data_IF_284291718138
#
_entry.id   IF_284291718138
#
_cell.length_a   1.000
_cell.length_b   1.000
_cell.length_c   1.000
_cell.angle_alpha   90.00
_cell.angle_beta   90.00
_cell.angle_gamma   90.00
#
_symmetry.space_group_name_H-M   'P 1'
#
loop_
_entity.id
_entity.type
_entity.pdbx_description
1 polymer ?
#
# COMPACT_ATOMS: atom_id res chain seq x y z
N UNK A 1 2.42 -8.22 -14.38
CA UNK A 1 1.42 -8.21 -15.53
C UNK A 1 2.34 -8.28 -16.67
N UNK A 2 2.90 -9.44 -17.12
CA UNK A 2 3.11 -10.78 -17.78
C UNK A 2 2.77 -11.52 -18.40
N UNK A 3 3.07 -11.98 -19.55
CA UNK A 3 2.56 -13.16 -19.95
C UNK A 3 0.74 -13.48 -20.38
N UNK A 4 0.43 -15.05 -19.70
CA UNK A 4 -0.58 -15.38 -19.24
C UNK A 4 -1.57 -14.48 -18.31
N UNK A 5 -1.18 -14.15 -17.69
CA UNK A 5 -1.64 -12.98 -16.90
C UNK A 5 -2.26 -11.87 -17.12
N UNK A 6 -1.15 -11.22 -18.02
CA UNK A 6 -1.33 -10.19 -18.91
C UNK A 6 -3.04 -10.38 -19.88
N UNK A 7 -3.05 -11.64 -20.71
CA UNK A 7 -4.16 -12.17 -21.26
C UNK A 7 -5.37 -12.21 -20.42
N UNK A 8 -5.36 -12.85 -19.32
CA UNK A 8 -6.61 -13.09 -18.50
C UNK A 8 -7.11 -11.66 -17.66
N UNK A 9 -6.52 -10.75 -17.35
CA UNK A 9 -7.05 -9.55 -17.28
C UNK A 9 -7.20 -8.48 -17.76
N UNK A 10 -6.93 -8.80 -19.20
CA UNK A 10 -7.11 -8.24 -20.71
C UNK A 10 -8.87 -8.68 -20.69
N UNK A 11 -9.20 -10.01 -20.55
CA UNK A 11 -10.30 -10.94 -20.84
C UNK A 11 -11.30 -10.60 -19.86
N UNK A 12 -10.69 -10.81 -18.65
CA UNK A 12 -11.31 -10.03 -17.39
C UNK A 12 -11.85 -9.00 -17.35
N UNK A 13 -11.06 -7.61 -17.86
CA UNK A 13 -11.70 -6.21 -17.93
C UNK A 13 -12.55 -6.44 -19.01
N UNK A 14 -12.53 -6.93 -19.89
CA UNK A 14 -13.38 -6.74 -21.31
C UNK A 14 -14.86 -7.53 -20.76
N UNK A 15 -15.04 -8.45 -20.19
CA UNK A 15 -15.88 -9.32 -19.70
C UNK A 15 -16.58 -8.63 -18.75
N UNK A 16 -15.87 -7.76 -17.50
CA UNK A 16 -16.61 -6.52 -16.67
C UNK A 16 -17.12 -5.12 -16.98
N UNK A 17 -16.76 -5.15 -18.40
CA UNK A 17 -17.16 -4.27 -19.38
C UNK A 17 -18.71 -4.60 -20.00
N UNK A 18 -18.55 -5.32 -20.42
CA UNK A 18 -20.12 -5.99 -21.39
C UNK A 18 -20.82 -6.63 -20.64
N UNK A 19 -20.77 -7.71 -19.22
CA UNK A 19 -21.62 -8.53 -18.52
C UNK A 19 -20.90 -8.44 -17.00
N UNK A 20 -21.28 -7.11 -16.32
CA UNK A 20 -20.38 -7.02 -15.33
C UNK A 20 -21.24 -7.79 -14.22
N UNK A 21 -20.84 -8.70 -13.59
CA UNK A 21 -21.73 -9.72 -12.49
C UNK A 21 -22.58 -8.75 -11.37
N UNK A 22 -23.27 -9.24 -10.41
CA UNK A 22 -24.32 -8.46 -9.71
C UNK A 22 -23.32 -8.23 -8.41
N UNK A 23 -22.63 -8.86 -7.89
CA UNK A 23 -21.68 -8.73 -7.16
C UNK A 23 -20.92 -7.34 -7.39
N UNK A 24 -20.46 -7.47 -8.49
CA UNK A 24 -19.27 -6.36 -8.90
C UNK A 24 -20.04 -5.13 -8.99
N UNK A 25 -21.15 -5.12 -9.50
CA UNK A 25 -22.03 -3.83 -9.78
C UNK A 25 -22.50 -3.20 -8.67
N UNK A 26 -23.12 -4.61 -7.73
CA UNK A 26 -23.50 -3.80 -6.29
C UNK A 26 -21.86 -2.67 -5.86
N UNK A 27 -21.04 -3.29 -5.35
CA UNK A 27 -19.71 -2.96 -5.07
C UNK A 27 -19.33 -1.72 -5.91
N UNK A 28 -19.72 -1.05 -6.73
CA UNK A 28 -19.08 -0.50 -7.91
C UNK A 28 -20.36 0.71 -7.57
N UNK A 29 -21.55 0.60 -7.89
CA UNK A 29 -23.04 1.34 -7.31
C UNK A 29 -22.42 2.21 -5.68
N UNK A 30 -22.00 1.32 -4.83
CA UNK A 30 -21.91 1.45 -3.34
C UNK A 30 -20.22 2.70 -3.48
N UNK A 31 -19.53 2.22 -4.21
CA UNK A 31 -18.17 3.42 -4.50
C UNK A 31 -18.53 4.60 -5.44
N UNK A 32 -20.26 4.84 -5.93
CA UNK A 32 -21.13 5.85 -6.77
C UNK A 32 -19.37 5.73 -7.97
N UNK A 33 -19.37 4.34 -8.73
CA UNK A 33 -18.29 4.31 -9.68
C UNK A 33 -19.09 3.90 -11.02
N UNK A 34 -18.92 5.13 -12.26
CA UNK A 34 -19.68 5.06 -13.09
C UNK A 34 -19.34 4.62 -14.40
N UNK A 35 -18.21 4.81 -14.75
CA UNK A 35 -17.08 4.90 -15.31
C UNK A 35 -16.59 2.85 -16.09
N UNK A 36 -15.76 3.19 -17.23
CA UNK A 36 -15.39 2.03 -17.44
C UNK A 36 -14.38 1.23 -16.91
N UNK A 37 -14.72 -0.02 -16.16
CA UNK A 37 -13.81 -1.21 -15.32
C UNK A 37 -12.24 -1.01 -16.24
N UNK A 38 -11.42 -0.41 -15.64
CA UNK A 38 -9.63 -1.07 -15.59
C UNK A 38 -8.91 -1.30 -14.71
N UNK A 39 -7.90 -1.72 -14.90
CA UNK A 39 -6.85 -2.47 -13.89
C UNK A 39 -6.83 -1.39 -12.72
N UNK A 40 -7.09 -0.14 -12.64
CA UNK A 40 -7.29 0.62 -11.37
C UNK A 40 -8.69 0.55 -10.58
N UNK A 41 -9.42 0.85 -11.68
CA UNK A 41 -10.83 0.28 -11.26
C UNK A 41 -10.71 -1.24 -9.87
N UNK A 42 -9.88 -1.97 -10.56
CA UNK A 42 -9.68 -3.38 -9.50
C UNK A 42 -8.94 -2.71 -8.63
N UNK A 43 -7.88 -2.42 -9.06
CA UNK A 43 -6.26 -2.30 -7.60
C UNK A 43 -7.23 -1.12 -6.67
N UNK A 44 -8.00 -0.32 -6.71
CA UNK A 44 -8.26 1.07 -6.31
C UNK A 44 -9.70 1.25 -5.34
N UNK A 45 -10.55 0.47 -6.31
CA UNK A 45 -12.11 0.74 -5.93
C UNK A 45 -12.80 -0.80 -5.46
N UNK A 46 -12.68 -1.69 -6.09
CA UNK A 46 -13.16 -2.93 -5.84
C UNK A 46 -12.30 -3.51 -4.56
N UNK A 47 -11.20 -4.10 -5.19
CA UNK A 47 -10.39 -4.64 -3.74
C UNK A 47 -9.81 -4.26 -2.54
N UNK A 48 -10.14 -2.60 -2.49
CA UNK A 48 -9.90 -2.15 -1.24
C UNK A 48 -10.80 -2.52 -0.30
N UNK A 49 -12.15 -2.52 -1.18
CA UNK A 49 -13.54 -2.60 -0.25
C UNK A 49 -13.37 -4.26 -0.07
N UNK A 50 -13.12 -5.05 -0.96
CA UNK A 50 -13.07 -6.93 -0.19
C UNK A 50 -11.82 -6.43 1.03
N UNK A 51 -11.02 -6.29 0.81
CA UNK A 51 -9.89 -6.56 1.89
C UNK A 51 -10.23 -5.61 2.79
N UNK A 52 -11.33 -4.27 3.28
CA UNK A 52 -10.91 -3.76 4.06
C UNK A 52 -11.91 -4.93 5.32
N UNK A 53 -12.63 -6.01 4.45
CA UNK A 53 -13.51 -6.70 5.50
C UNK A 53 -12.61 -7.51 6.57
N UNK A 54 -11.37 -8.14 5.78
CA UNK A 54 -10.65 -8.93 6.15
C UNK A 54 -9.42 -8.38 6.97
N UNK A 55 -9.47 -7.19 7.48
CA UNK A 55 -8.58 -6.18 8.33
C UNK A 55 -9.11 -5.81 9.26
N UNK A 56 -10.50 -6.06 9.46
CA UNK A 56 -10.79 -5.11 10.53
C UNK A 56 -11.71 -6.75 11.60
N UNK A 57 -12.07 -7.53 10.44
CA UNK A 57 -13.66 -8.58 11.02
C UNK A 57 -13.08 -9.92 10.14
N UNK A 58 -13.78 -10.97 10.23
CA UNK A 58 -13.73 -11.96 9.91
C UNK A 58 -14.18 -11.92 8.04
N UNK A 59 -12.78 -12.21 7.14
CA UNK A 59 -13.31 -11.98 5.56
C UNK A 59 -14.38 -13.06 5.42
N UNK A 60 -14.94 -13.22 5.78
CA UNK A 60 -16.70 -14.24 5.39
C UNK A 60 -17.78 -13.25 4.50
N UNK A 61 -17.55 -12.41 5.25
CA UNK A 61 -18.99 -11.48 4.44
C UNK A 61 -18.23 -11.14 3.20
N UNK A 62 -16.81 -11.02 2.82
CA UNK A 62 -16.66 -10.66 1.33
C UNK A 62 -16.83 -11.61 0.64
N UNK A 63 -16.54 -12.74 1.31
CA UNK A 63 -16.83 -14.28 0.30
C UNK A 63 -18.16 -14.35 -0.03
N UNK A 64 -18.98 -14.34 0.84
CA UNK A 64 -20.30 -14.36 0.53
C UNK A 64 -21.07 -13.27 -0.15
N UNK A 65 -20.62 -12.48 -0.63
CA UNK A 65 -20.87 -10.82 -1.71
C UNK A 65 -20.46 -11.72 -2.90
N UNK A 66 -19.22 -12.25 -3.19
CA UNK A 66 -18.75 -12.87 -4.24
C UNK A 66 -19.30 -14.57 -4.77
N UNK A 67 -19.82 -14.75 -3.95
CA UNK A 67 -20.81 -16.06 -4.18
C UNK A 67 -22.25 -16.13 -4.08
N UNK A 68 -22.54 -14.81 -3.53
CA UNK A 68 -24.32 -14.40 -3.92
C UNK A 68 -24.76 -14.73 -5.54
N UNK A 69 -25.40 -15.36 -6.22
CA UNK A 69 -26.61 -15.23 -7.23
C UNK A 69 -27.65 -14.61 -6.97
N UNK A 70 -28.32 -13.79 -6.04
CA UNK A 70 -29.04 -13.07 -5.81
C UNK A 70 -29.19 -11.64 -5.94
N UNK A 71 -29.84 -10.76 -6.93
CA UNK A 71 -29.12 -9.32 -6.47
C UNK A 71 -29.53 -8.52 -4.99
N UNK A 72 -30.26 -8.68 -4.36
CA UNK A 72 -30.63 -7.88 -3.06
C UNK A 72 -30.23 -8.26 -2.79
N UNK A 73 -29.44 -9.43 -1.85
CA UNK A 73 -28.34 -9.83 -1.61
C UNK A 73 -27.14 -9.33 -1.83
N UNK A 74 -26.58 -9.39 -3.25
CA UNK A 74 -25.80 -8.51 -3.25
C UNK A 74 -25.72 -7.23 -3.04
N UNK A 75 -26.71 -6.40 -3.53
CA UNK A 75 -26.17 -5.14 -2.75
C UNK A 75 -26.30 -4.87 -1.13
N UNK A 76 -27.28 -5.74 -0.97
CA UNK A 76 -27.14 -5.52 0.94
C UNK A 76 -25.61 -6.03 1.31
N UNK A 77 -25.22 -6.59 0.43
CA UNK A 77 -24.06 -7.36 1.41
C UNK A 77 -22.60 -6.34 1.00
N UNK A 78 -22.90 -5.60 0.10
CA UNK A 78 -21.88 -4.93 -0.64
C UNK A 78 -22.22 -3.10 0.07
N UNK A 79 -23.15 -2.90 0.14
CA UNK A 79 -23.37 -2.15 1.72
C UNK A 79 -22.56 -2.03 2.74
N UNK A 80 -22.84 -3.45 3.29
CA UNK A 80 -21.78 -3.86 4.70
C UNK A 80 -20.41 -4.05 4.47
N UNK A 81 -20.42 -4.04 3.07
CA UNK A 81 -18.41 -4.66 2.67
C UNK A 81 -18.54 -2.56 2.56
N UNK A 82 -18.78 -1.60 2.09
CA UNK A 82 -18.63 -0.28 2.08
C UNK A 82 -18.46 -0.15 3.75
N UNK A 83 -19.76 -0.25 4.07
CA UNK A 83 -19.28 0.62 5.69
C UNK A 83 -17.72 -0.19 6.26
N UNK A 84 -17.60 -1.54 5.75
CA UNK A 84 -15.80 -1.82 6.83
C UNK A 84 -14.79 -1.37 5.94
N UNK A 85 -15.07 -0.40 4.65
CA UNK A 85 -14.24 -0.09 4.11
C UNK A 85 -14.34 1.93 4.58
N UNK A 86 -15.28 2.16 4.60
CA UNK A 86 -15.32 3.54 5.33
C UNK A 86 -14.49 3.67 6.68
N UNK A 87 -14.87 2.78 7.64
CA UNK A 87 -14.19 2.53 8.98
C UNK A 87 -12.85 1.90 8.70
N UNK A 88 -12.26 1.30 7.97
CA UNK A 88 -10.89 1.44 7.43
C UNK A 88 -10.60 2.82 7.26
N UNK A 89 -11.00 3.35 6.68
CA UNK A 89 -10.52 4.75 5.99
C UNK A 89 -10.44 5.39 7.19
N UNK A 90 -10.89 5.71 7.90
CA UNK A 90 -11.21 6.44 9.10
C UNK A 90 -9.82 6.38 10.50
N UNK A 91 -10.06 5.02 10.19
CA UNK A 91 -8.92 4.63 11.17
C UNK A 91 -7.41 4.49 10.75
N UNK A 92 -7.22 4.22 9.38
CA UNK A 92 -6.24 4.54 8.61
C UNK A 92 -5.55 5.92 8.70
N UNK A 93 -6.89 7.11 8.84
CA UNK A 93 -6.60 8.34 9.11
C UNK A 93 -5.53 8.89 10.02
N UNK A 94 -6.84 8.11 11.03
CA UNK A 94 -6.28 8.40 12.41
C UNK A 94 -4.94 8.17 13.04
N UNK A 95 -5.00 6.90 12.76
CA UNK A 95 -3.41 6.32 12.92
C UNK A 95 -2.65 6.98 12.07
N UNK A 96 -2.30 7.44 11.23
CA UNK A 96 -1.92 8.22 9.75
C UNK A 96 -1.26 9.49 10.69
N UNK A 97 -2.42 10.15 11.28
CA UNK A 97 -2.21 11.75 11.80
C UNK A 97 -1.23 10.88 13.20
N UNK A 98 -1.49 10.25 13.58
CA UNK A 98 -0.92 10.06 15.08
C UNK A 98 0.50 9.32 14.66
N UNK A 99 0.91 8.81 13.47
CA UNK A 99 2.32 8.43 12.99
C UNK A 99 3.32 9.22 12.37
N UNK A 100 2.27 10.53 11.88
CA UNK A 100 3.20 11.30 11.30
C UNK A 100 4.09 12.39 12.17
N UNK A 101 3.11 12.61 12.91
CA UNK A 101 3.21 13.53 14.31
C UNK A 101 5.05 12.96 14.94
N UNK A 102 4.71 11.06 15.49
CA UNK A 102 5.96 10.96 15.66
C UNK A 102 7.11 10.63 15.05
N UNK A 103 7.17 10.39 13.76
CA UNK A 103 7.85 10.07 12.87
C UNK A 103 8.56 12.22 12.57
N UNK A 104 7.90 12.64 12.32
CA UNK A 104 8.83 13.95 12.14
C UNK A 104 9.84 14.55 13.51
N UNK A 105 9.50 14.15 14.80
CA UNK A 105 10.38 14.21 15.85
C UNK A 105 11.36 13.41 15.42
N UNK A 106 11.24 11.80 15.06
CA UNK A 106 12.16 11.18 15.02
C UNK A 106 13.10 11.88 13.67
N UNK A 107 12.76 12.63 12.66
CA UNK A 107 13.27 13.15 11.68
C UNK A 107 14.05 14.19 11.53
N UNK A 108 13.61 14.43 12.58
CA UNK A 108 14.40 15.92 13.19
C UNK A 108 15.39 15.88 14.00
N UNK A 109 14.98 13.97 14.58
CA UNK A 109 16.10 14.12 15.30
C UNK A 109 17.37 13.06 14.91
N UNK A 110 17.29 12.67 13.56
CA UNK A 110 18.15 12.27 12.24
C UNK A 110 17.91 11.05 12.03
N UNK A 111 17.00 10.48 12.76
CA UNK A 111 16.76 8.91 12.54
C UNK A 111 16.42 8.53 11.11
N UNK A 112 17.05 7.42 11.22
CA UNK A 112 17.25 7.02 9.13
C UNK A 112 16.51 5.75 9.07
N UNK A 113 15.77 5.28 10.08
CA UNK A 113 14.65 3.94 10.13
C UNK A 113 13.58 4.16 11.14
N UNK A 114 12.45 4.56 10.66
CA UNK A 114 10.93 5.11 11.25
C UNK A 114 10.67 3.77 12.07
N UNK A 115 11.06 3.58 13.30
CA UNK A 115 10.13 2.94 14.76
C UNK A 115 9.07 3.29 15.26
N UNK A 116 8.17 3.24 14.75
CA UNK A 116 6.85 3.98 15.46
C UNK A 116 5.66 3.32 16.14
N UNK A 117 5.80 3.33 17.25
CA UNK A 117 4.90 2.57 18.48
C UNK A 117 3.73 2.81 19.28
N UNK A 118 2.76 2.35 19.57
CA UNK A 118 1.60 2.89 20.52
C UNK A 118 0.70 2.23 20.52
N UNK A 119 0.00 2.42 21.56
CA UNK A 119 -1.21 1.63 22.01
C UNK A 119 -2.16 2.06 21.81
N UNK A 120 -3.44 1.01 21.10
CA UNK A 120 -4.56 1.18 20.79
C UNK A 120 -4.48 1.25 19.10
N UNK A 121 -3.97 0.78 18.43
CA UNK A 121 -3.35 1.45 16.83
C UNK A 121 -3.82 -0.43 16.43
N UNK A 122 -5.02 -0.46 15.50
CA UNK A 122 -5.32 -1.38 14.87
C UNK A 122 -4.34 -2.21 13.96
N UNK A 123 -3.99 -3.49 14.46
CA UNK A 123 -3.28 -3.99 13.91
C UNK A 123 -3.47 -4.36 12.41
N UNK A 124 -4.51 -4.39 11.88
CA UNK A 124 -4.59 -5.06 10.57
C UNK A 124 -4.65 -4.01 9.65
N UNK A 125 -4.66 -2.71 9.55
CA UNK A 125 -4.00 -1.55 9.29
C UNK A 125 -2.76 -0.96 9.25
N UNK A 126 -1.89 -1.25 9.92
CA UNK A 126 -0.32 -0.73 10.26
C UNK A 126 0.26 -1.29 9.03
N UNK A 127 0.34 -1.81 8.35
CA UNK A 127 1.10 -1.67 7.05
C UNK A 127 0.47 -1.08 5.73
N UNK A 128 -0.63 -0.70 5.95
CA UNK A 128 -0.97 0.50 5.13
C UNK A 128 -0.31 1.86 5.68
N UNK A 129 -0.65 2.35 6.86
CA UNK A 129 -0.07 3.78 7.78
C UNK A 129 1.36 3.10 7.57
N UNK A 130 1.66 2.39 7.36
CA UNK A 130 3.14 1.87 7.33
C UNK A 130 3.91 2.50 5.49
N UNK A 131 3.02 2.39 5.30
CA UNK A 131 3.36 2.69 3.39
C UNK A 131 3.02 4.26 3.20
N UNK A 132 2.23 4.85 3.84
CA UNK A 132 1.74 5.88 3.86
C UNK A 132 3.16 6.55 4.34
N UNK A 133 4.09 6.29 5.40
CA UNK A 133 5.16 6.89 6.39
C UNK A 133 6.24 6.86 5.37
N UNK A 134 6.40 5.60 4.65
CA UNK A 134 7.70 5.62 3.73
C UNK A 134 7.48 6.28 2.41
N UNK A 135 5.98 6.58 2.21
CA UNK A 135 5.62 7.59 0.82
C UNK A 135 6.01 9.08 1.40
N UNK A 136 6.51 9.57 2.49
CA UNK A 136 6.48 11.23 3.08
C UNK A 136 7.82 11.03 3.23
N UNK A 137 8.28 10.27 3.71
CA UNK A 137 9.21 10.46 4.29
C UNK A 137 10.88 9.53 3.37
N UNK A 138 10.44 8.50 2.79
CA UNK A 138 11.21 7.95 1.70
C UNK A 138 12.13 7.27 2.68
N UNK A 139 11.75 6.57 3.96
CA UNK A 139 12.73 6.12 4.84
C UNK A 139 12.17 4.63 5.29
N UNK A 140 12.98 3.99 5.64
CA UNK A 140 12.24 2.38 5.78
C UNK A 140 11.18 2.67 7.14
N UNK A 141 10.03 2.31 7.33
CA UNK A 141 9.58 2.45 8.68
C UNK A 141 8.48 0.80 8.89
N UNK A 142 8.90 0.58 10.44
CA UNK A 142 8.13 -0.37 11.43
C UNK A 142 7.06 0.38 11.77
N UNK A 143 5.95 0.06 12.15
CA UNK A 143 4.81 0.85 12.85
C UNK A 143 4.33 -0.78 14.22
N UNK A 144 4.05 -0.30 15.53
CA UNK A 144 3.58 -1.05 16.37
C UNK A 144 2.61 -0.84 16.97
N UNK A 145 1.87 -2.05 17.34
CA UNK A 145 0.62 -1.15 18.36
C UNK A 145 1.08 -2.15 19.62
N UNK A 146 1.10 -1.41 20.77
CA UNK A 146 1.61 -2.26 21.78
C UNK A 146 0.52 -2.47 22.31
N UNK A 147 0.43 -4.06 23.31
CA UNK A 147 -0.47 -4.38 24.07
C UNK A 147 -0.01 -4.50 25.21
N UNK A 148 -0.08 -3.50 26.48
CA UNK A 148 0.35 -3.75 27.70
C UNK A 148 0.31 -5.20 28.37
N UNK A 149 -0.93 -5.65 28.03
CA UNK A 149 -1.86 -6.79 28.58
C UNK A 149 -0.87 -7.78 28.75
N UNK A 150 -0.58 -8.13 27.21
CA UNK A 150 0.39 -9.18 27.01
C UNK A 150 1.84 -8.97 26.75
N UNK A 151 2.48 -7.74 27.41
CA UNK A 151 3.84 -7.34 27.47
C UNK A 151 4.65 -7.99 25.82
N UNK A 152 3.49 -7.25 24.48
CA UNK A 152 4.37 -7.58 23.30
C UNK A 152 4.22 -6.44 22.65
N UNK A 153 4.65 -6.03 21.38
CA UNK A 153 4.57 -5.07 20.44
C UNK A 153 4.16 -5.86 19.05
N UNK A 154 3.41 -5.75 18.75
CA UNK A 154 2.72 -6.76 16.80
C UNK A 154 2.80 -5.06 16.09
N UNK A 155 3.10 -5.76 14.57
CA UNK A 155 3.49 -4.51 13.65
C UNK A 155 3.48 -5.29 12.22
N UNK A 156 3.75 -4.26 11.79
CA UNK A 156 4.06 -3.56 10.26
C UNK A 156 5.38 -3.11 9.85
N UNK A 157 6.36 -3.87 9.17
CA UNK A 157 7.10 -3.27 8.60
C UNK A 157 6.90 -3.02 7.15
N UNK A 158 7.80 -1.76 6.41
CA UNK A 158 7.81 -1.38 4.64
C UNK A 158 8.79 -0.37 4.33
N UNK A 159 9.47 -1.23 3.69
CA UNK A 159 10.87 -0.75 3.17
C UNK A 159 11.01 0.10 1.97
N UNK A 160 12.41 0.84 1.71
CA UNK A 160 12.38 1.82 0.24
C UNK A 160 13.30 0.32 -1.08
N UNK A 161 13.45 0.99 -1.80
CA UNK A 161 13.92 -0.24 -2.63
C UNK A 161 16.04 -0.15 -2.25
N UNK A 162 16.25 -0.36 -1.57
CA UNK A 162 17.76 0.22 -1.05
C UNK A 162 17.86 -0.78 -0.02
N UNK A 163 16.98 -1.33 0.43
CA UNK A 163 16.84 -1.90 1.97
C UNK A 163 16.07 -3.14 1.66
N UNK A 164 16.64 -3.54 2.18
CA UNK A 164 16.21 -4.95 2.29
C UNK A 164 15.97 -5.12 4.07
N UNK A 165 13.96 -5.30 3.95
CA UNK A 165 13.20 -5.19 5.50
C UNK A 165 13.35 -6.70 6.09
N UNK A 166 13.65 -7.71 5.36
CA UNK A 166 13.75 -9.20 6.28
C UNK A 166 15.74 -9.47 6.30
N UNK A 167 16.72 -8.61 5.82
CA UNK A 167 18.09 -8.73 6.01
C UNK A 167 18.49 -7.41 7.62
N UNK A 168 17.68 -6.83 7.36
CA UNK A 168 17.64 -5.99 8.44
C UNK A 168 17.00 -6.29 9.87
N UNK A 169 16.08 -7.37 10.07
CA UNK A 169 15.67 -7.89 11.27
C UNK A 169 15.96 -8.79 11.34
N UNK A 170 16.37 -9.56 10.06
CA UNK A 170 16.94 -10.87 10.48
C UNK A 170 18.49 -10.70 11.59
N UNK A 171 19.00 -9.37 11.55
CA UNK A 171 20.44 -9.41 11.87
C UNK A 171 19.60 -9.03 13.45
N UNK A 172 19.15 -8.46 13.74
CA UNK A 172 18.51 -7.89 15.06
C UNK A 172 17.38 -9.23 15.25
N UNK A 173 17.39 -10.16 14.68
CA UNK A 173 16.68 -11.23 15.56
C UNK A 173 16.31 -11.86 16.33
N UNK A 174 17.80 -11.58 17.71
CA UNK A 174 17.46 -11.54 19.34
C UNK A 174 16.72 -10.75 20.18
N UNK A 175 16.16 -10.06 19.49
CA UNK A 175 15.60 -8.75 19.91
C UNK A 175 13.92 -9.09 19.44
N UNK A 176 13.35 -9.97 18.48
CA UNK A 176 12.49 -10.23 17.84
C UNK A 176 12.05 -11.59 18.45
N UNK A 177 10.67 -11.98 19.02
CA UNK A 177 10.03 -12.61 18.94
C UNK A 177 9.52 -13.63 18.22
N UNK A 178 9.06 -12.86 16.56
CA UNK A 178 8.69 -13.67 15.77
C UNK A 178 8.38 -12.67 14.69
N UNK A 179 8.99 -13.08 13.56
CA UNK A 179 8.85 -12.25 12.29
C UNK A 179 9.05 -12.98 10.60
N UNK A 180 8.13 -12.34 9.97
CA UNK A 180 8.71 -12.95 8.45
C UNK A 180 8.04 -11.70 7.63
N UNK A 181 8.79 -11.82 6.34
CA UNK A 181 8.30 -10.96 5.37
C UNK A 181 9.40 -11.24 4.18
N UNK A 182 9.83 -10.18 3.07
CA UNK A 182 10.09 -10.22 1.71
C UNK A 182 11.44 -8.86 2.14
N UNK A 183 12.08 -8.23 1.47
CA UNK A 183 12.40 -7.09 0.69
C UNK A 183 11.92 -6.16 0.96
N UNK A 184 10.34 -5.99 0.63
CA UNK A 184 10.06 -4.79 0.64
C UNK A 184 8.43 -4.53 1.68
N UNK A 185 8.43 -5.58 2.40
CA UNK A 185 7.46 -5.60 3.62
C UNK A 185 7.76 -7.26 4.96
N UNK A 186 7.40 -6.37 5.91
CA UNK A 186 7.23 -7.70 6.76
C UNK A 186 6.40 -7.91 7.87
N UNK A 187 6.02 -8.56 8.75
CA UNK A 187 5.52 -8.53 9.76
C UNK A 187 6.13 -9.05 10.98
N UNK A 188 5.98 -8.76 12.47
CA UNK A 188 6.83 -8.72 13.50
C UNK A 188 5.93 -8.92 14.48
N UNK A 189 6.40 -10.17 15.70
CA UNK A 189 6.07 -9.51 17.47
C UNK A 189 7.03 -9.58 17.91
N UNK A 190 6.99 -8.76 18.88
CA UNK A 190 8.66 -8.55 19.75
C UNK A 190 7.86 -8.12 21.37
N UNK A 191 8.65 -8.34 22.48
CA UNK A 191 8.71 -7.79 23.92
C UNK A 191 8.93 -6.21 23.55
N UNK A 192 7.71 -5.86 24.55
CA UNK A 192 7.74 -4.19 24.75
C UNK A 192 9.31 -3.74 25.07
N UNK A 193 10.03 -4.40 26.19
CA UNK A 193 11.18 -4.28 26.88
C UNK A 193 12.10 -3.73 25.68
N UNK A 194 11.76 -3.88 24.20
CA UNK A 194 13.16 -4.85 23.59
C UNK A 194 13.55 -3.73 22.39
N UNK A 195 11.79 -2.56 22.26
CA UNK A 195 11.53 -1.62 21.53
C UNK A 195 12.68 -0.43 21.03
N UNK A 196 13.34 0.00 22.59
CA UNK A 196 14.32 1.08 22.16
C UNK A 196 15.62 0.51 21.91
N UNK A 197 16.15 -0.48 22.25
CA UNK A 197 17.41 -1.62 21.49
C UNK A 197 17.24 -1.81 20.39
N UNK A 198 15.93 -2.50 19.89
CA UNK A 198 15.96 -2.86 18.11
C UNK A 198 15.76 -1.04 17.43
N UNK A 199 15.12 0.02 17.75
CA UNK A 199 15.09 1.08 17.32
C UNK A 199 16.35 1.54 17.19
N UNK A 200 17.37 1.36 18.09
CA UNK A 200 18.95 2.24 18.16
C UNK A 200 19.91 0.96 16.87
N UNK A 201 19.06 -0.39 17.40
CA UNK A 201 20.23 -1.27 16.44
C UNK A 201 19.60 -0.93 14.59
N UNK A 202 18.41 -0.93 14.31
CA UNK A 202 18.27 -0.37 12.99
C UNK A 202 18.68 0.80 12.47
N UNK A 203 18.34 1.71 13.12
CA UNK A 203 19.46 3.06 12.94
C UNK A 203 20.75 2.94 12.96
N UNK A 204 21.69 2.16 13.89
CA UNK A 204 22.82 1.75 13.33
C UNK A 204 23.13 0.90 12.28
N UNK A 205 22.52 0.36 11.64
CA UNK A 205 22.74 -0.35 10.43
C UNK A 205 22.12 0.43 9.29
N UNK A 206 21.40 1.31 9.35
CA UNK A 206 20.86 2.41 8.36
C UNK A 206 22.37 3.24 8.40
N UNK A 207 22.83 3.92 9.43
CA UNK A 207 24.06 4.45 9.60
C UNK A 207 25.03 3.90 8.51
N UNK A 208 25.31 2.89 9.13
CA UNK A 208 26.81 2.21 8.43
C UNK A 208 26.12 2.00 6.55
N UNK A 209 24.78 1.52 6.30
CA UNK A 209 24.41 1.63 4.85
C UNK A 209 24.71 2.85 3.88
N UNK A 210 23.90 3.73 4.49
CA UNK A 210 24.10 5.12 4.05
C UNK A 210 25.67 5.48 3.86
N UNK A 211 26.35 4.98 4.16
CA UNK A 211 28.28 5.39 3.99
C UNK A 211 28.73 5.07 3.05
N UNK A 212 27.57 3.88 2.16
CA UNK A 212 28.38 3.15 1.04
C UNK A 212 27.10 2.84 -0.23
N UNK A 213 25.84 3.58 0.67
CA UNK A 213 24.61 2.93 -0.22
C UNK A 213 23.97 4.66 -0.44
N UNK A 214 23.53 5.50 -1.87
CA UNK A 214 22.66 6.40 -1.86
C UNK A 214 21.47 5.58 -1.70
N UNK A 215 20.53 6.19 -0.31
CA UNK A 215 19.21 5.98 -0.32
C UNK A 215 18.14 7.08 -0.61
N UNK A 216 18.48 7.83 -1.78
CA UNK A 216 17.92 8.73 -2.42
C UNK A 216 16.65 7.95 -3.46
N UNK A 217 15.68 8.60 -3.41
CA UNK A 217 14.46 7.52 -4.47
C UNK A 217 14.90 8.09 -5.43
N UNK A 218 14.86 6.79 -6.43
CA UNK A 218 14.89 6.85 -7.22
C UNK A 218 13.36 6.74 -8.60
N UNK A 219 13.68 7.36 -9.76
CA UNK A 219 12.78 7.08 -10.54
C UNK A 219 13.13 6.73 -11.87
N UNK A 220 12.44 5.44 -12.49
CA UNK A 220 12.42 5.14 -13.37
C UNK A 220 11.81 5.89 -14.57
N UNK A 221 12.58 6.83 -15.31
CA UNK A 221 11.87 7.51 -16.67
C UNK A 221 11.86 6.30 -17.56
N UNK A 222 10.51 6.11 -18.25
CA UNK A 222 10.78 5.05 -19.20
C UNK A 222 11.17 5.27 -20.71
N UNK A 223 10.92 6.99 -20.83
CA UNK A 223 11.21 7.64 -22.03
C UNK A 223 10.58 9.37 -21.76
N UNK A 224 11.91 10.21 -22.27
CA UNK A 224 11.95 11.46 -22.43
C UNK A 224 11.24 12.52 -23.43
N UNK A 225 10.48 13.02 -23.11
CA UNK A 225 10.10 13.71 -24.37
C UNK A 225 10.39 15.10 -24.80
N UNK A 226 10.21 15.47 -25.96
CA UNK A 226 10.07 16.63 -26.17
C UNK A 226 8.76 17.59 -26.64
N UNK A 227 9.26 18.54 -26.74
CA UNK A 227 7.30 19.67 -26.94
C UNK A 227 6.44 18.90 -28.08
N UNK A 228 7.41 18.16 -29.32
CA UNK A 228 6.75 17.70 -30.17
C UNK A 228 5.80 16.58 -30.42
N UNK A 229 6.46 15.88 -28.80
CA UNK A 229 5.83 14.12 -28.54
C UNK A 229 4.76 14.57 -27.97
N UNK A 230 4.56 15.91 -26.89
CA UNK A 230 3.42 16.17 -26.34
C UNK A 230 1.92 16.31 -27.04
N UNK A 231 1.13 15.45 -27.72
CA UNK A 231 -0.08 14.71 -28.45
C UNK A 231 -0.93 14.19 -27.90
N UNK A 232 -2.25 13.93 -28.23
CA UNK A 232 -3.39 13.25 -27.71
C UNK A 232 -3.26 11.85 -28.10
N UNK A 233 -2.93 11.83 -29.84
CA UNK A 233 -2.47 10.69 -30.31
C UNK A 233 -1.41 9.55 -29.69
N UNK A 234 0.04 10.29 -29.23
CA UNK A 234 0.84 9.43 -28.45
C UNK A 234 0.25 8.88 -26.73
N UNK A 235 -0.54 10.04 -26.26
CA UNK A 235 -1.49 9.25 -24.72
C UNK A 235 -2.11 8.54 -25.16
N UNK A 236 -2.71 8.42 -26.59
CA UNK A 236 -3.93 7.44 -26.23
C UNK A 236 -3.27 6.26 -27.21
N UNK A 237 -2.27 6.31 -27.80
CA UNK A 237 -0.96 5.05 -28.08
C UNK A 237 -0.15 4.36 -26.41
N UNK A 238 -0.40 4.83 -25.81
CA UNK A 238 0.17 4.65 -24.42
C UNK A 238 -0.87 3.79 -23.74
N UNK A 239 -1.92 4.61 -23.73
CA UNK A 239 -2.95 4.33 -23.21
C UNK A 239 -3.58 2.24 -24.08
N UNK A 240 -3.21 2.02 -25.16
CA UNK A 240 -3.99 0.90 -25.94
C UNK A 240 -2.70 -0.11 -25.10
N UNK A 241 -1.69 -0.17 -24.65
CA UNK A 241 -0.86 -0.63 -23.39
C UNK A 241 -1.63 -1.57 -22.81
N UNK A 242 -2.38 -0.80 -22.05
CA UNK A 242 -3.22 -1.22 -20.93
C UNK A 242 -3.73 -2.76 -20.91
N UNK A 243 -3.81 -3.61 -20.22
CA UNK A 243 -3.81 -3.57 -18.80
C UNK A 243 -2.07 -2.57 -18.27
N UNK A 244 -1.65 -2.55 -17.42
CA UNK A 244 -1.05 -1.80 -16.61
C UNK A 244 -0.89 -2.64 -14.92
N UNK A 245 0.43 -2.96 -14.54
CA UNK A 245 0.48 -3.50 -13.00
C UNK A 245 2.07 -3.87 -13.01
N UNK A 246 2.18 -4.92 -11.93
CA UNK A 246 3.64 -5.00 -11.43
C UNK A 246 4.14 -5.71 -13.13
N UNK A 247 5.47 -5.47 -13.09
CA UNK A 247 6.34 -5.76 -14.22
C UNK A 247 6.12 -5.05 -15.36
N UNK A 248 5.07 -4.60 -15.50
CA UNK A 248 4.49 -3.70 -16.66
C UNK A 248 3.91 -2.94 -16.53
N UNK A 249 4.68 -1.93 -15.40
CA UNK A 249 4.27 -0.68 -15.33
C UNK A 249 3.65 0.15 -16.30
N UNK A 250 3.08 1.49 -15.43
CA UNK A 250 2.66 2.27 -16.61
C UNK A 250 3.76 3.05 -17.18
N UNK A 251 4.03 3.52 -18.58
CA UNK A 251 5.20 4.68 -18.30
C UNK A 251 5.49 6.14 -18.21
N UNK A 252 6.14 5.91 -17.22
CA UNK A 252 6.49 7.06 -16.63
C UNK A 252 7.08 8.04 -17.73
N UNK A 253 6.68 9.57 -18.24
CA UNK A 253 6.91 10.10 -18.87
C UNK A 253 7.85 11.68 -18.75
N UNK A 254 9.35 11.98 -18.71
CA UNK A 254 9.76 13.05 -18.87
C UNK A 254 9.67 14.30 -19.65
N UNK A 255 9.40 15.38 -18.88
CA UNK A 255 9.54 16.58 -19.89
C UNK A 255 10.30 17.66 -18.89
N UNK A 256 11.68 18.25 -19.77
CA UNK A 256 12.10 19.13 -18.99
C UNK A 256 12.01 20.68 -19.47
N UNK A 257 12.41 21.02 -18.62
CA UNK A 257 12.21 22.76 -18.93
C UNK A 257 10.49 23.50 -19.28
N UNK A 258 10.07 22.53 -18.23
CA UNK A 258 8.31 23.22 -18.37
C UNK A 258 8.30 24.05 -16.66
N UNK A 259 7.92 25.04 -16.97
CA UNK A 259 7.74 25.82 -15.99
C UNK A 259 5.62 25.62 -15.71
N UNK A 260 5.05 25.08 -14.50
CA UNK A 260 4.02 24.62 -14.25
C UNK A 260 3.14 25.88 -13.64
N UNK A 261 1.96 26.49 -14.69
CA UNK A 261 1.24 27.43 -14.55
C UNK A 261 0.20 27.32 -13.77
N UNK A 262 -0.15 25.96 -13.25
CA UNK A 262 -1.92 25.86 -13.29
C UNK A 262 -1.73 24.35 -12.61
N UNK A 263 -2.11 23.98 -11.34
CA UNK A 263 -2.67 22.64 -11.07
C UNK A 263 -3.84 22.88 -10.58
N UNK A 264 -4.49 21.86 -11.92
CA UNK A 264 -6.22 21.28 -11.42
C UNK A 264 -6.81 20.13 -10.61
#
# INVERSE_FOLDING_TARGET
MTDENRSIVKQGLSFLNQSCPIQIKALLNQAGYNNTINEETVGFIIGPRLNAVGRLEDASLAAELLMTEDEEEAEFLAEQVEHFNVERKEIVAQITDEALAIAEEKVNNGNQFLLLAKENWHEGVLGIVASKIVETYALPTLILNIDLEQNHAKGSARSIEQVSMFEILSAHQDLISKFGGHHMAAGMTMEIDYIEALEQGLNDWMFKLSEHTSLEPTKHVSVKLEENDISINNIRDIQRLSPFGTDFEKPLLEIDDNEVVDVR
#
